data_IF_588975201824
#
_entry.id   IF_588975201824
#
_cell.length_a   1.000
_cell.length_b   1.000
_cell.length_c   1.000
_cell.angle_alpha   90.00
_cell.angle_beta   90.00
_cell.angle_gamma   90.00
#
_symmetry.space_group_name_H-M   'P 1'
#
loop_
_entity.id
_entity.type
_entity.pdbx_description
1 polymer ?
#
# COMPACT_ATOMS: atom_id res chain seq x y z
N UNK A 1 -37.28 -6.68 9.10
CA UNK A 1 -36.67 -5.28 9.31
C UNK A 1 -34.99 -5.53 8.72
N UNK A 2 -35.37 -4.03 7.55
CA UNK A 2 -33.80 -4.29 6.47
C UNK A 2 -32.56 -3.55 8.05
N UNK A 3 -31.14 -4.79 7.86
CA UNK A 3 -30.39 -4.83 8.78
C UNK A 3 -30.08 -3.15 8.25
N UNK A 4 -29.67 -2.57 9.70
CA UNK A 4 -29.07 -0.81 9.61
C UNK A 4 -27.56 -0.89 9.31
N UNK A 5 -27.19 -1.42 7.51
CA UNK A 5 -25.56 -0.68 7.09
C UNK A 5 -25.33 0.18 8.14
N UNK A 6 -23.95 -0.60 9.17
CA UNK A 6 -23.44 0.23 10.33
C UNK A 6 -22.18 1.27 9.17
N UNK A 7 -22.02 2.21 9.01
CA UNK A 7 -21.21 3.19 8.46
C UNK A 7 -20.10 2.82 9.07
N UNK A 8 -19.12 1.88 8.40
CA UNK A 8 -17.67 1.62 8.67
C UNK A 8 -16.53 3.10 9.36
N UNK A 9 -15.80 2.93 10.31
CA UNK A 9 -15.01 4.21 10.01
C UNK A 9 -14.09 4.05 9.29
N UNK A 10 -13.24 4.85 9.12
CA UNK A 10 -12.30 5.45 7.73
C UNK A 10 -11.26 4.13 8.04
N UNK A 11 -10.62 4.08 9.36
CA UNK A 11 -9.40 2.79 9.44
C UNK A 11 -10.11 1.18 8.96
N UNK A 12 -11.08 1.27 9.53
CA UNK A 12 -12.39 -0.49 8.90
C UNK A 12 -11.86 -0.29 7.50
N UNK A 13 -12.32 0.92 6.52
CA UNK A 13 -12.22 0.74 5.15
C UNK A 13 -10.69 0.83 4.68
N UNK A 14 -10.02 1.07 5.53
CA UNK A 14 -8.54 1.33 5.02
C UNK A 14 -8.53 -0.36 4.82
N UNK A 15 -8.52 -0.78 6.24
CA UNK A 15 -8.17 -2.53 6.10
C UNK A 15 -9.34 -3.24 5.50
N UNK A 16 -10.31 -2.75 5.05
CA UNK A 16 -11.00 -3.17 3.87
C UNK A 16 -10.43 -3.32 2.69
N UNK A 17 -9.62 -2.20 2.16
CA UNK A 17 -8.96 -1.67 1.22
C UNK A 17 -7.78 -2.67 0.87
N UNK A 18 -6.79 -2.87 1.62
CA UNK A 18 -5.69 -3.72 2.17
C UNK A 18 -6.48 -5.37 1.67
N UNK A 19 -7.49 -5.36 2.11
CA UNK A 19 -7.23 -6.77 2.28
C UNK A 19 -7.99 -7.19 0.86
N UNK A 20 -8.32 -6.13 0.32
CA UNK A 20 -8.67 -6.64 -1.27
C UNK A 20 -7.55 -6.42 -2.16
N UNK A 21 -6.54 -5.28 -1.90
CA UNK A 21 -5.27 -5.48 -2.62
C UNK A 21 -3.97 -6.28 -2.37
N UNK A 22 -4.24 -7.08 -0.76
CA UNK A 22 -3.33 -8.09 -0.48
C UNK A 22 -3.44 -9.34 -1.62
N UNK A 23 -4.79 -9.46 -1.84
CA UNK A 23 -5.37 -10.60 -2.75
C UNK A 23 -5.56 -10.56 -4.17
N UNK A 24 -5.17 -9.08 -4.73
CA UNK A 24 -5.71 -8.45 -6.11
C UNK A 24 -4.20 -9.53 -7.09
N UNK A 25 -5.21 -10.28 -7.99
CA UNK A 25 -4.00 -11.12 -8.97
C UNK A 25 -3.85 -10.47 -9.63
N UNK A 26 -2.23 -10.20 -9.85
CA UNK A 26 -1.97 -9.09 -10.95
C UNK A 26 -1.58 -9.78 -12.25
N UNK A 27 -1.92 -9.67 -12.97
CA UNK A 27 -1.86 -10.10 -14.78
C UNK A 27 -1.64 -9.34 -15.62
N UNK A 28 -0.75 -9.24 -16.90
CA UNK A 28 -0.76 -8.90 -17.95
C UNK A 28 -2.24 -8.46 -18.91
N UNK A 29 -3.64 -9.31 -18.59
CA UNK A 29 -4.83 -8.83 -19.21
C UNK A 29 -5.47 -8.30 -17.75
N UNK A 30 -5.35 -6.83 -17.59
CA UNK A 30 -6.33 -6.00 -16.71
C UNK A 30 -7.52 -6.58 -16.70
N UNK A 31 -7.82 -6.50 -14.78
CA UNK A 31 -9.51 -6.90 -14.71
C UNK A 31 -10.20 -6.28 -15.35
N UNK A 32 -11.20 -6.22 -15.58
CA UNK A 32 -12.71 -5.64 -16.15
C UNK A 32 -13.52 -5.53 -14.76
N UNK A 33 -14.22 -4.41 -14.59
CA UNK A 33 -14.78 -4.27 -13.46
C UNK A 33 -16.09 -5.53 -13.20
N UNK A 34 -16.43 -6.35 -13.89
CA UNK A 34 -17.32 -7.18 -13.85
C UNK A 34 -16.28 -8.25 -13.04
N UNK A 35 -15.21 -8.63 -13.73
CA UNK A 35 -13.92 -9.27 -13.09
C UNK A 35 -13.90 -8.91 -11.89
N UNK A 36 -13.52 -7.66 -11.29
CA UNK A 36 -13.30 -7.11 -9.70
C UNK A 36 -14.39 -7.40 -9.00
N UNK A 37 -15.51 -7.14 -9.56
CA UNK A 37 -16.93 -7.69 -8.56
C UNK A 37 -16.97 -9.21 -8.37
N UNK A 38 -16.74 -10.30 -9.15
CA UNK A 38 -16.57 -11.64 -8.97
C UNK A 38 -15.52 -11.79 -7.99
N UNK A 39 -13.82 -11.36 -8.21
CA UNK A 39 -13.33 -11.67 -7.50
C UNK A 39 -13.10 -11.17 -5.95
N UNK A 40 -13.87 -10.13 -5.59
CA UNK A 40 -14.81 -9.56 -4.51
C UNK A 40 -15.45 -10.45 -3.92
N UNK A 41 -16.81 -11.05 -5.06
CA UNK A 41 -17.39 -12.28 -4.13
C UNK A 41 -16.95 -13.24 -3.64
N UNK A 42 -16.02 -13.93 -4.72
CA UNK A 42 -14.74 -15.22 -4.28
C UNK A 42 -14.04 -14.50 -2.81
N UNK A 43 -13.80 -13.38 -2.25
CA UNK A 43 -12.89 -13.04 -1.14
C UNK A 43 -14.01 -13.21 -0.01
N UNK A 44 -15.69 -12.74 -0.23
CA UNK A 44 -16.40 -13.19 0.65
C UNK A 44 -16.73 -14.44 0.42
N UNK A 45 -16.89 -15.58 -0.16
CA UNK A 45 -17.13 -16.65 -0.48
C UNK A 45 -15.91 -17.54 0.58
N UNK A 46 -14.74 -16.88 0.59
CA UNK A 46 -13.68 -17.39 1.73
C UNK A 46 -13.70 -16.94 2.90
N UNK A 47 -14.21 -15.89 3.19
CA UNK A 47 -14.48 -15.31 4.66
C UNK A 47 -14.01 -14.46 4.52
N UNK A 48 -12.75 -13.72 3.63
CA UNK A 48 -11.79 -12.94 4.16
C UNK A 48 -12.71 -11.36 3.87
N UNK A 49 -13.40 -11.42 3.43
CA UNK A 49 -14.45 -9.79 3.59
C UNK A 49 -15.84 -10.79 3.76
N UNK A 50 -16.18 -9.80 4.94
CA UNK A 50 -17.54 -9.94 5.16
C UNK A 50 -18.67 -9.01 3.99
N UNK A 51 -19.65 -10.03 4.01
CA UNK A 51 -21.13 -9.72 2.70
C UNK A 51 -21.50 -8.26 2.92
N UNK A 52 -21.31 -7.83 4.39
CA UNK A 52 -21.67 -6.13 4.50
C UNK A 52 -20.79 -5.27 4.27
N UNK A 53 -19.49 -5.61 4.08
CA UNK A 53 -18.34 -4.71 3.85
C UNK A 53 -18.54 -4.04 2.75
N UNK A 54 -18.85 -5.48 1.19
CA UNK A 54 -19.27 -5.30 -0.13
C UNK A 54 -19.10 -3.38 -0.53
N UNK A 55 -20.40 -2.98 0.47
CA UNK A 55 -20.32 -1.64 -0.57
C UNK A 55 -19.74 -1.01 0.29
N UNK A 56 -18.66 -0.98 0.92
CA UNK A 56 -18.18 -0.23 1.50
C UNK A 56 -16.57 0.02 0.28
N UNK A 57 -16.41 -1.25 -0.04
CA UNK A 57 -15.09 -1.05 -1.12
C UNK A 57 -15.44 -0.14 -1.90
N UNK A 58 -14.53 0.69 -2.34
CA UNK A 58 -14.49 1.50 -3.03
C UNK A 58 -13.93 1.21 -4.81
N UNK A 59 -14.87 0.60 -5.41
CA UNK A 59 -14.58 0.03 -6.56
C UNK A 59 -13.61 0.76 -7.44
N UNK A 60 -14.42 2.00 -7.69
CA UNK A 60 -13.83 2.80 -8.91
C UNK A 60 -12.65 3.38 -8.55
N UNK A 61 -11.99 3.49 -7.54
CA UNK A 61 -10.71 3.81 -6.62
C UNK A 61 -9.48 2.39 -7.47
N UNK A 62 -9.96 0.97 -7.02
CA UNK A 62 -9.31 0.07 -7.20
C UNK A 62 -8.83 -0.12 -9.02
N UNK A 63 -10.27 0.22 -9.85
CA UNK A 63 -10.28 0.21 -11.08
C UNK A 63 -8.86 1.49 -11.75
N UNK A 64 -9.38 2.23 -11.07
CA UNK A 64 -7.85 3.63 -11.47
C UNK A 64 -6.26 3.14 -11.20
N UNK A 65 -7.05 2.18 -10.10
CA UNK A 65 -4.96 1.34 -9.85
C UNK A 65 -4.73 0.31 -10.98
N UNK A 66 -5.59 -0.49 -11.14
CA UNK A 66 -5.93 -1.44 -12.76
C UNK A 66 -5.57 -0.97 -13.73
N UNK A 67 -6.57 0.50 -14.22
CA UNK A 67 -6.08 1.21 -14.76
C UNK A 67 -4.56 2.02 -15.53
N UNK A 68 -4.04 2.06 -14.37
CA UNK A 68 -2.63 2.44 -13.77
C UNK A 68 -1.46 1.68 -14.55
N UNK A 69 -0.56 2.58 -14.85
CA UNK A 69 0.81 2.28 -15.16
C UNK A 69 1.27 1.14 -14.15
N UNK A 70 1.39 1.68 -12.62
CA UNK A 70 2.24 0.59 -11.78
C UNK A 70 1.41 -0.56 -11.82
N UNK A 71 0.19 -0.99 -12.13
CA UNK A 71 -0.39 -1.98 -11.81
C UNK A 71 0.69 -3.20 -12.74
N UNK A 72 0.37 -2.20 -14.19
CA UNK A 72 0.96 -2.97 -15.54
C UNK A 72 2.50 -2.97 -14.94
N UNK A 73 3.22 -2.57 -14.51
CA UNK A 73 4.91 -2.83 -14.07
C UNK A 73 4.48 -4.30 -12.78
N UNK A 74 3.88 -4.18 -11.65
CA UNK A 74 3.68 -4.97 -11.10
C UNK A 74 3.24 -6.49 -11.80
N UNK A 75 2.56 -6.26 -12.99
CA UNK A 75 1.84 -7.60 -13.62
C UNK A 75 2.45 -8.31 -14.49
N UNK A 76 3.59 -7.53 -15.24
CA UNK A 76 4.62 -7.96 -15.88
C UNK A 76 6.03 -8.07 -15.20
N UNK A 77 6.00 -7.93 -13.63
CA UNK A 77 7.44 -8.05 -12.48
C UNK A 77 7.83 -9.63 -12.71
N UNK A 78 8.90 -10.19 -12.55
CA UNK A 78 9.69 -11.43 -12.31
C UNK A 78 8.96 -12.03 -10.99
N UNK A 79 8.71 -11.41 -10.04
CA UNK A 79 8.22 -12.04 -8.74
C UNK A 79 7.48 -10.81 -7.65
N UNK A 80 6.73 -11.32 -7.69
CA UNK A 80 5.41 -10.30 -6.63
C UNK A 80 5.23 -10.79 -5.01
N UNK A 81 5.03 -10.34 -4.28
CA UNK A 81 4.91 -10.81 -2.74
C UNK A 81 4.00 -9.56 -2.00
N UNK A 82 3.33 -10.13 -1.44
CA UNK A 82 2.19 -9.45 -1.03
C UNK A 82 2.36 -9.41 0.73
N UNK A 83 1.93 -8.36 1.48
CA UNK A 83 1.79 -8.91 2.91
C UNK A 83 3.12 -9.23 3.44
N UNK A 84 4.28 -8.71 3.21
CA UNK A 84 5.37 -9.39 4.01
C UNK A 84 5.62 -8.78 5.06
N UNK A 85 5.63 -9.35 6.32
CA UNK A 85 5.97 -8.84 7.60
C UNK A 85 7.49 -9.05 7.91
N UNK A 86 7.68 -7.85 8.75
CA UNK A 86 9.03 -7.85 8.73
C UNK A 86 9.61 -7.55 10.67
N UNK A 87 10.32 -7.65 11.20
CA UNK A 87 10.82 -6.99 12.52
C UNK A 87 12.54 -7.12 12.16
N UNK A 88 12.72 -5.93 12.78
CA UNK A 88 14.27 -5.73 12.86
C UNK A 88 14.47 -5.13 14.54
N UNK A 89 15.50 -5.05 15.00
CA UNK A 89 16.29 -4.60 15.70
C UNK A 89 16.68 -3.43 15.48
N UNK A 90 16.44 -2.00 16.24
CA UNK A 90 16.07 -0.87 15.73
C UNK A 90 18.27 -0.76 16.20
N UNK A 91 18.78 -0.71 14.68
CA UNK A 91 19.74 -0.38 14.38
C UNK A 91 19.88 1.16 14.90
N UNK A 92 20.80 1.89 16.07
CA UNK A 92 21.19 3.00 15.76
C UNK A 92 21.11 4.37 14.81
N UNK A 93 19.97 5.08 14.58
CA UNK A 93 20.57 5.88 13.68
C UNK A 93 21.14 7.19 14.57
N UNK A 94 22.61 6.66 13.60
CA UNK A 94 23.44 7.97 14.77
C UNK A 94 23.11 9.44 14.49
N UNK A 95 22.53 9.77 15.76
CA UNK A 95 22.90 11.29 16.17
C UNK A 95 21.65 11.48 17.64
N UNK A 96 20.95 10.69 17.97
CA UNK A 96 20.15 10.42 19.20
C UNK A 96 20.86 9.33 20.43
N UNK A 97 21.75 10.38 21.02
CA UNK A 97 22.51 9.74 22.28
C UNK A 97 21.76 10.00 23.53
N UNK A 98 21.45 8.68 23.88
CA UNK A 98 20.42 8.55 25.19
C UNK A 98 21.29 6.69 25.82
N UNK A 99 21.62 6.82 27.06
CA UNK A 99 22.84 5.60 27.07
C UNK A 99 22.07 4.66 28.17
N UNK A 100 21.22 4.78 27.67
CA UNK A 100 20.20 3.56 28.01
C UNK A 100 19.89 2.36 26.55
N UNK A 101 20.99 1.32 26.69
CA UNK A 101 20.20 -0.08 25.40
C UNK A 101 19.41 -0.69 25.75
N UNK A 102 18.05 0.49 25.08
CA UNK A 102 16.91 -0.34 25.13
C UNK A 102 16.65 -0.24 23.53
N UNK A 103 17.05 -1.83 23.42
CA UNK A 103 16.62 -2.61 21.99
C UNK A 103 15.34 -2.78 21.31
N UNK A 104 15.17 -1.30 20.66
CA UNK A 104 14.10 -1.33 20.11
C UNK A 104 13.46 -2.09 19.08
N UNK A 105 12.58 -2.86 19.22
CA UNK A 105 11.89 -3.87 18.48
C UNK A 105 10.88 -3.37 17.46
N UNK A 106 11.60 -2.70 15.79
CA UNK A 106 9.92 -2.63 15.10
C UNK A 106 9.63 -3.89 14.41
N UNK A 107 8.53 -3.83 14.24
CA UNK A 107 7.92 -4.60 13.58
C UNK A 107 6.85 -4.13 12.34
N UNK A 108 6.52 -4.58 11.68
CA UNK A 108 5.63 -3.74 10.56
C UNK A 108 5.27 -4.98 9.03
N UNK A 109 4.66 -4.09 8.49
CA UNK A 109 3.97 -4.91 7.26
C UNK A 109 4.21 -4.23 6.21
N UNK A 110 5.04 -4.79 5.09
CA UNK A 110 4.92 -4.17 3.54
C UNK A 110 4.16 -4.43 2.82
N UNK A 111 3.16 -3.81 2.15
CA UNK A 111 1.90 -4.14 1.10
C UNK A 111 2.57 -5.10 0.35
N UNK A 112 2.87 -4.71 -0.71
CA UNK A 112 3.48 -5.24 -1.87
C UNK A 112 5.59 -5.11 -2.49
N UNK A 113 6.06 -5.94 -2.37
CA UNK A 113 7.58 -5.70 -2.59
C UNK A 113 7.22 -6.92 -4.41
N UNK A 114 7.97 -5.92 -5.31
CA UNK A 114 8.07 -6.78 -6.51
C UNK A 114 9.50 -6.93 -7.37
N UNK A 115 10.04 -7.74 -7.93
CA UNK A 115 11.53 -7.61 -8.46
C UNK A 115 10.92 -7.29 -10.33
N UNK A 116 11.87 -6.48 -10.75
CA UNK A 116 11.88 -6.48 -12.17
C UNK A 116 13.07 -6.11 -12.58
N UNK A 117 14.18 -6.59 -13.75
CA UNK A 117 14.89 -6.67 -13.97
C UNK A 117 15.85 -6.68 -12.75
N UNK A 118 16.35 -7.50 -12.18
CA UNK A 118 16.81 -7.36 -10.79
C UNK A 118 16.98 -6.25 -10.06
N UNK A 119 15.80 -5.00 -10.09
CA UNK A 119 15.95 -4.11 -9.41
C UNK A 119 14.35 -4.53 -8.33
N UNK A 120 14.74 -4.30 -7.26
CA UNK A 120 13.61 -4.84 -5.85
C UNK A 120 12.91 -2.90 -5.94
N UNK A 121 11.38 -3.39 -5.80
CA UNK A 121 10.52 -2.27 -5.98
C UNK A 121 9.79 -2.75 -4.59
N UNK A 122 8.77 -1.75 -3.29
CA UNK A 122 7.88 -1.64 -2.52
C UNK A 122 6.93 -1.06 -2.69
N UNK A 123 5.45 -1.00 -2.53
CA UNK A 123 4.46 -0.38 -2.51
C UNK A 123 4.12 -0.32 -1.65
N UNK A 124 3.42 0.87 -1.03
CA UNK A 124 2.38 1.24 0.48
C UNK A 124 1.10 1.86 -0.10
N UNK A 125 0.07 1.24 0.25
CA UNK A 125 -0.98 1.81 -0.11
C UNK A 125 -1.31 2.82 0.69
N UNK A 126 -1.72 3.77 0.35
CA UNK A 126 -2.96 4.74 1.15
C UNK A 126 -4.55 5.26 0.86
N UNK A 127 -4.96 5.00 1.54
CA UNK A 127 -6.83 5.31 1.63
C UNK A 127 -6.96 6.44 1.84
N UNK A 128 -6.26 7.47 2.84
CA UNK A 128 -6.33 8.46 2.95
C UNK A 128 -6.60 9.56 2.42
N UNK A 129 -7.75 10.17 2.90
CA UNK A 129 -8.00 11.36 2.07
C UNK A 129 -6.97 12.62 2.50
N UNK A 130 -6.96 13.71 1.30
CA UNK A 130 -5.82 14.70 1.45
C UNK A 130 -7.10 16.13 1.31
N UNK A 131 -6.53 17.34 2.13
CA UNK A 131 -7.30 18.22 1.55
C UNK A 131 -6.20 19.07 0.55
N UNK A 132 -7.50 19.00 -0.35
CA UNK A 132 -6.94 20.36 -1.76
C UNK A 132 -7.63 21.22 -1.62
N UNK A 133 -6.51 22.31 -0.73
CA UNK A 133 -6.67 23.64 -0.81
C UNK A 133 -6.97 24.53 -2.15
N UNK A 134 -8.11 25.57 -2.00
CA UNK A 134 -8.31 26.03 -3.93
C UNK A 134 -7.23 27.02 -3.89
N UNK A 135 -6.58 26.07 -4.98
CA UNK A 135 -5.17 26.85 -5.92
C UNK A 135 -4.20 25.94 -5.39
N UNK A 136 -4.24 24.87 -5.05
CA UNK A 136 -3.28 23.77 -4.74
C UNK A 136 -2.72 23.02 -6.07
N UNK A 137 -1.25 23.12 -6.53
CA UNK A 137 -1.16 22.30 -7.58
C UNK A 137 -1.06 20.78 -7.27
N UNK A 138 -1.06 19.60 -8.25
CA UNK A 138 -0.75 18.41 -7.67
C UNK A 138 0.88 18.26 -7.13
N UNK A 139 1.93 18.53 -7.33
CA UNK A 139 3.22 19.07 -7.04
C UNK A 139 3.00 19.43 -5.94
N UNK A 140 2.40 20.06 -5.32
CA UNK A 140 2.35 20.70 -4.11
C UNK A 140 1.60 19.97 -3.23
N UNK A 141 0.45 18.94 -4.00
CA UNK A 141 0.14 17.98 -2.62
C UNK A 141 0.69 16.59 -2.90
N UNK A 142 0.91 16.51 -3.59
CA UNK A 142 2.70 15.00 -3.93
C UNK A 142 3.43 15.19 -2.79
N UNK A 143 4.37 16.55 -2.97
CA UNK A 143 5.27 17.19 -1.47
C UNK A 143 4.56 16.67 -0.41
N UNK A 144 3.73 17.58 0.29
CA UNK A 144 2.88 17.09 1.30
C UNK A 144 2.34 15.42 1.78
N UNK A 145 2.23 14.97 0.67
CA UNK A 145 1.90 13.94 1.08
C UNK A 145 3.61 12.72 1.18
N UNK A 146 4.36 12.94 0.12
CA UNK A 146 5.74 12.63 0.70
C UNK A 146 6.37 13.12 1.92
N UNK A 147 6.03 14.07 2.19
CA UNK A 147 6.22 14.14 3.92
C UNK A 147 5.80 13.83 4.42
N UNK A 148 4.78 13.80 4.53
CA UNK A 148 3.96 12.90 5.70
C UNK A 148 4.46 11.35 6.40
N UNK A 149 4.81 10.88 5.21
CA UNK A 149 5.19 9.29 5.05
C UNK A 149 6.87 8.67 5.32
N UNK A 150 7.41 10.18 4.59
CA UNK A 150 9.06 9.93 4.24
C UNK A 150 9.87 8.91 5.40
N UNK A 151 9.71 9.49 6.94
CA UNK A 151 10.33 8.56 7.54
C UNK A 151 9.81 7.60 7.58
N UNK A 152 8.72 6.99 7.11
CA UNK A 152 8.03 5.16 7.57
C UNK A 152 8.90 4.50 5.66
N UNK A 153 8.22 5.50 4.89
CA UNK A 153 9.10 4.83 3.66
C UNK A 153 10.30 4.81 3.74
N UNK A 154 11.59 5.84 3.96
CA UNK A 154 12.79 5.33 4.68
C UNK A 154 13.21 4.48 5.32
N UNK A 155 12.33 4.03 6.41
CA UNK A 155 12.59 3.32 7.44
C UNK A 155 12.20 1.73 6.70
N UNK A 156 11.01 1.84 5.91
CA UNK A 156 10.51 0.31 4.87
C UNK A 156 12.30 0.08 4.04
N UNK A 157 12.79 1.01 3.20
CA UNK A 157 13.06 1.19 2.33
C UNK A 157 14.76 0.32 2.71
N UNK A 158 15.30 1.17 4.17
CA UNK A 158 16.62 0.80 4.84
C UNK A 158 16.46 -0.83 5.46
N UNK A 159 15.16 -1.41 6.09
CA UNK A 159 14.79 -2.64 6.19
C UNK A 159 15.32 -3.41 4.71
N UNK A 160 14.55 -3.35 4.09
CA UNK A 160 14.31 -3.70 2.47
C UNK A 160 16.01 -4.39 2.22
N UNK A 161 16.21 -3.00 1.95
CA UNK A 161 18.18 -3.23 1.92
C UNK A 161 19.14 -3.65 2.40
N UNK A 162 18.88 -3.44 3.87
CA UNK A 162 19.56 -4.46 4.62
C UNK A 162 18.98 -6.20 4.74
N UNK A 163 18.08 -6.27 4.23
CA UNK A 163 17.90 -7.67 3.84
C UNK A 163 17.79 -8.20 2.99
N UNK A 164 17.96 -7.42 1.57
CA UNK A 164 17.78 -8.20 0.00
C UNK A 164 19.41 -7.66 -0.35
N UNK A 165 20.18 -6.91 0.58
CA UNK A 165 21.61 -6.75 0.01
C UNK A 165 21.54 -5.67 -1.27
N UNK A 166 20.56 -5.04 -2.10
CA UNK A 166 20.76 -4.44 -3.33
C UNK A 166 19.74 -2.96 -2.73
N UNK A 167 19.72 -2.38 -3.19
CA UNK A 167 18.84 -0.93 -3.30
C UNK A 167 17.56 -1.20 -3.83
N UNK A 168 16.37 -0.70 -3.12
CA UNK A 168 15.24 -0.86 -3.08
C UNK A 168 14.86 0.58 -3.58
N UNK A 169 13.76 0.75 -4.69
CA UNK A 169 12.95 1.85 -4.68
C UNK A 169 11.26 1.92 -4.12
N UNK A 170 10.97 3.20 -3.35
CA UNK A 170 9.74 3.04 -2.93
C UNK A 170 8.60 3.70 -3.65
N UNK A 171 7.43 3.37 -3.88
CA UNK A 171 5.89 3.64 -3.92
C UNK A 171 5.27 4.01 -2.85
N UNK A 172 4.80 5.30 -2.93
CA UNK A 172 3.49 5.38 -2.12
C UNK A 172 2.09 5.37 -3.43
N UNK A 173 1.06 4.78 -3.19
CA UNK A 173 0.16 4.69 -3.96
C UNK A 173 -1.20 4.94 -3.15
N UNK A 174 -1.82 6.60 -3.53
CA UNK A 174 -2.58 6.85 -3.05
C UNK A 174 -3.86 7.00 -4.16
N UNK A 175 -5.49 6.22 -3.35
CA UNK A 175 -6.09 5.23 -3.80
C UNK A 175 -6.56 7.10 -4.85
N UNK A 176 -6.53 8.29 -3.77
CA UNK A 176 -7.47 9.14 -4.12
C UNK A 176 -6.23 10.08 -5.35
N UNK A 177 -5.23 9.65 -5.43
CA UNK A 177 -4.21 10.81 -6.08
C UNK A 177 -3.31 10.21 -6.91
N UNK A 178 -2.89 8.82 -6.87
CA UNK A 178 -1.92 7.90 -7.83
C UNK A 178 -0.93 7.66 -7.26
N UNK A 179 0.17 7.43 -8.08
CA UNK A 179 1.77 6.99 -7.23
C UNK A 179 2.70 7.87 -7.15
N UNK A 180 3.33 7.97 -5.90
CA UNK A 180 4.10 8.92 -5.72
C UNK A 180 5.47 7.94 -4.87
N UNK A 181 6.89 8.37 -6.57
CA UNK A 181 7.79 7.85 -6.04
C UNK A 181 8.45 8.62 -5.33
N UNK A 182 8.99 7.46 -4.38
CA UNK A 182 9.91 8.15 -2.59
C UNK A 182 11.27 8.20 -3.28
N UNK A 183 11.80 9.64 -3.12
CA UNK A 183 12.69 10.03 -3.55
C UNK A 183 13.56 9.34 -2.35
N UNK A 184 15.56 9.27 -2.65
CA UNK A 184 16.47 8.69 -2.15
C UNK A 184 16.65 9.44 -1.31
#
# INVERSE_FOLDING_TARGET
ALPISKKRKANEIGTLMHTVMQHLPFREQRLTKDELLQYIDGLIDKQLIDEDAKEDIRIDEIMHFIDGPLYMEIAQADNVYTELPFVVNQIKVDGLTSEDEDVSIIQGMIDLIYESDGQFYFVDYKTDAFNRRKGMSDEEIGNQLKEKYQIQMTYYRNTLETILKRPVKGYLYFFKFGTLEIDD
#
